data_IF_687813143802
#
_entry.id   IF_687813143802
#
_cell.length_a   1.000
_cell.length_b   1.000
_cell.length_c   1.000
_cell.angle_alpha   90.00
_cell.angle_beta   90.00
_cell.angle_gamma   90.00
#
_symmetry.space_group_name_H-M   'P 1'
#
loop_
_entity.id
_entity.type
_entity.pdbx_description
1 polymer ?
#
# COMPACT_ATOMS: atom_id res chain seq x y z
N UNK A 1 -32.03 -38.99 -5.34
CA UNK A 1 -32.45 -37.94 -6.39
C UNK A 1 -32.94 -36.56 -5.64
N UNK A 2 -33.79 -36.47 -4.75
CA UNK A 2 -33.80 -34.93 -4.48
C UNK A 2 -33.19 -34.51 -3.18
N UNK A 3 -32.39 -35.47 -2.14
CA UNK A 3 -31.29 -35.02 -1.84
C UNK A 3 -29.74 -34.25 -2.60
N UNK A 4 -29.86 -34.82 -3.96
CA UNK A 4 -28.76 -34.51 -4.69
C UNK A 4 -28.84 -33.46 -5.85
N UNK A 5 -30.30 -32.97 -5.68
CA UNK A 5 -30.53 -31.76 -6.03
C UNK A 5 -30.36 -30.02 -5.15
N UNK A 6 -30.72 -30.78 -3.77
CA UNK A 6 -30.67 -29.92 -2.72
C UNK A 6 -29.18 -29.72 -2.47
N UNK A 7 -28.05 -30.29 -2.51
CA UNK A 7 -27.02 -30.09 -2.08
C UNK A 7 -26.12 -29.55 -3.53
N UNK A 8 -26.29 -29.27 -4.68
CA UNK A 8 -26.09 -28.59 -5.57
C UNK A 8 -25.95 -27.56 -5.86
N UNK A 9 -27.69 -27.12 -5.13
CA UNK A 9 -28.41 -26.00 -4.39
C UNK A 9 -27.80 -25.21 -4.01
N UNK A 10 -26.98 -25.80 -2.70
CA UNK A 10 -26.49 -25.04 -1.79
C UNK A 10 -24.91 -24.21 -2.32
N UNK A 11 -24.34 -25.32 -2.97
CA UNK A 11 -22.90 -25.03 -3.89
C UNK A 11 -22.49 -23.67 -4.60
N UNK A 12 -23.93 -23.86 -5.50
CA UNK A 12 -24.21 -22.67 -6.42
C UNK A 12 -24.64 -21.46 -5.91
N UNK A 13 -25.12 -21.46 -4.28
CA UNK A 13 -25.32 -20.41 -4.00
C UNK A 13 -24.13 -20.04 -3.09
N UNK A 14 -22.98 -20.34 -2.65
CA UNK A 14 -22.04 -19.84 -2.15
C UNK A 14 -21.57 -18.71 -2.76
N UNK A 15 -21.33 -17.84 -1.80
CA UNK A 15 -20.38 -16.36 -2.88
C UNK A 15 -19.21 -16.78 -3.17
N UNK A 16 -18.97 -16.86 -4.51
CA UNK A 16 -17.24 -16.49 -4.68
C UNK A 16 -16.61 -16.30 -3.66
N UNK A 17 -15.84 -16.74 -3.53
CA UNK A 17 -14.63 -16.49 -2.26
C UNK A 17 -13.38 -15.40 -3.29
N UNK A 18 -14.15 -14.24 -3.47
CA UNK A 18 -13.78 -13.22 -4.34
C UNK A 18 -11.76 -12.71 -3.56
N UNK A 19 -11.07 -13.32 -4.53
CA UNK A 19 -9.48 -13.24 -3.90
C UNK A 19 -9.76 -11.99 -3.27
N UNK A 20 -8.79 -11.67 -2.15
CA UNK A 20 -8.24 -10.91 -1.72
C UNK A 20 -7.37 -10.22 -2.03
N UNK A 21 -6.73 -9.22 -2.92
CA UNK A 21 -5.69 -8.70 -3.57
C UNK A 21 -5.05 -8.28 -2.67
N UNK A 22 -4.08 -9.31 -2.45
CA UNK A 22 -2.88 -8.61 -1.58
C UNK A 22 -1.68 -8.04 -2.11
N UNK A 23 -1.11 -6.58 -2.47
CA UNK A 23 -0.45 -6.32 -3.45
C UNK A 23 0.77 -5.57 -2.72
N UNK A 24 2.08 -6.44 -2.83
CA UNK A 24 3.22 -5.81 -1.98
C UNK A 24 3.98 -5.01 -2.66
N UNK A 25 4.69 -4.26 -2.44
CA UNK A 25 5.41 -3.17 -2.89
C UNK A 25 6.81 -3.17 -2.39
N UNK A 26 7.95 -4.15 -2.73
CA UNK A 26 9.23 -4.13 -2.27
C UNK A 26 10.08 -2.31 -2.34
N UNK A 27 11.09 -2.67 -1.19
CA UNK A 27 11.65 -1.38 -1.10
C UNK A 27 11.85 -0.79 -2.21
N UNK A 28 12.85 -1.34 -3.00
CA UNK A 28 13.48 -1.09 -4.13
C UNK A 28 12.81 -0.44 -5.35
N UNK A 29 11.37 -1.13 -4.91
CA UNK A 29 10.44 -0.80 -5.91
C UNK A 29 9.93 1.12 -5.54
N UNK A 30 9.94 1.44 -4.42
CA UNK A 30 9.60 3.22 -3.93
C UNK A 30 10.67 3.78 -4.37
N UNK A 31 10.51 4.61 -5.32
CA UNK A 31 11.48 5.79 -5.98
C UNK A 31 11.10 6.81 -4.78
N UNK A 32 11.83 7.23 -3.99
CA UNK A 32 12.05 8.46 -3.26
C UNK A 32 13.06 9.75 -3.90
N UNK A 33 12.39 10.53 -3.48
CA UNK A 33 12.84 12.13 -3.91
C UNK A 33 13.46 12.98 -3.00
N UNK A 34 14.07 14.18 -3.34
CA UNK A 34 14.84 14.95 -2.47
C UNK A 34 13.44 15.70 -2.27
N UNK A 35 13.42 16.10 -0.60
CA UNK A 35 12.31 16.72 -0.46
C UNK A 35 12.69 18.55 -0.45
N UNK A 36 11.62 19.04 -0.40
CA UNK A 36 11.51 20.40 -0.84
C UNK A 36 12.39 21.38 0.20
N UNK A 37 12.49 22.18 -0.14
CA UNK A 37 13.21 23.56 0.59
C UNK A 37 12.49 24.34 1.35
N UNK A 38 10.96 24.38 1.03
CA UNK A 38 10.02 24.62 1.43
C UNK A 38 9.44 23.66 3.12
N UNK A 39 10.33 22.77 3.09
CA UNK A 39 9.77 22.08 4.32
C UNK A 39 11.60 21.84 5.16
N UNK A 40 11.87 21.22 4.45
CA UNK A 40 13.28 20.50 4.76
C UNK A 40 13.94 21.92 5.02
N UNK A 41 15.24 21.89 5.59
CA UNK A 41 16.47 22.63 6.15
C UNK A 41 17.55 21.40 5.51
N UNK A 42 18.42 21.47 4.28
CA UNK A 42 19.26 20.57 3.46
C UNK A 42 19.29 19.70 2.58
N UNK A 43 19.69 18.19 2.70
CA UNK A 43 19.22 17.37 2.00
C UNK A 43 18.72 16.52 2.10
N UNK A 44 17.52 15.97 2.19
CA UNK A 44 16.74 15.07 2.38
C UNK A 44 15.62 14.47 2.36
N UNK A 45 15.94 13.14 1.75
CA UNK A 45 15.47 12.19 1.01
C UNK A 45 14.45 11.39 1.44
N UNK A 46 13.43 11.43 0.55
CA UNK A 46 11.77 11.53 1.07
C UNK A 46 11.30 9.91 0.28
N UNK A 47 11.11 8.49 0.40
CA UNK A 47 10.25 7.57 0.24
C UNK A 47 8.86 6.90 0.82
N UNK A 48 8.17 6.88 -0.50
CA UNK A 48 6.96 6.69 0.09
C UNK A 48 6.53 5.49 0.53
N UNK A 49 5.88 4.69 1.33
CA UNK A 49 5.86 3.75 2.28
C UNK A 49 4.79 2.82 1.53
N UNK A 50 3.80 3.06 1.06
CA UNK A 50 3.09 2.67 0.01
C UNK A 50 2.57 3.87 -0.63
N UNK A 51 1.70 3.14 -1.76
CA UNK A 51 1.25 4.15 -2.98
C UNK A 51 0.01 4.88 -2.45
N UNK A 52 -0.68 5.85 -3.57
CA UNK A 52 -0.91 6.66 -3.00
C UNK A 52 -2.78 6.32 -3.05
N UNK A 53 -3.36 5.16 -3.18
CA UNK A 53 -4.21 4.26 -3.22
C UNK A 53 -4.34 3.72 -1.90
N UNK A 54 -4.27 4.55 -0.58
CA UNK A 54 -4.15 4.18 0.50
C UNK A 54 -5.32 4.73 1.67
N UNK A 55 -6.23 4.61 1.02
CA UNK A 55 -7.34 5.63 2.05
C UNK A 55 -7.39 7.02 1.85
N UNK A 56 -7.53 7.72 3.41
CA UNK A 56 -7.04 9.10 3.52
C UNK A 56 -5.52 8.99 4.44
N UNK A 57 -4.92 8.18 4.37
CA UNK A 57 -3.49 8.00 4.92
C UNK A 57 -2.56 8.17 4.15
N UNK A 58 -1.07 9.10 4.68
CA UNK A 58 -0.02 9.11 3.44
C UNK A 58 1.26 9.26 4.41
N UNK A 59 2.09 8.36 4.19
CA UNK A 59 3.30 8.05 4.66
C UNK A 59 4.79 8.13 4.32
N UNK A 60 6.04 8.59 4.79
CA UNK A 60 6.77 8.52 3.67
C UNK A 60 8.09 8.13 4.89
N UNK A 61 8.70 7.80 4.35
CA UNK A 61 10.39 7.37 5.36
C UNK A 61 10.90 8.71 4.90
N UNK A 62 11.67 8.91 5.92
CA UNK A 62 11.78 10.18 5.58
C UNK A 62 14.18 9.88 6.33
N UNK A 63 14.73 10.02 5.04
CA UNK A 63 16.20 10.43 5.48
C UNK A 63 16.90 11.59 5.61
N UNK A 64 17.51 12.30 6.52
CA UNK A 64 18.18 12.86 6.60
C UNK A 64 19.87 12.74 6.60
N UNK A 65 19.98 13.57 6.05
CA UNK A 65 21.75 13.77 5.33
C UNK A 65 22.42 14.50 6.47
N UNK A 66 23.93 14.14 7.07
CA UNK A 66 24.40 14.94 7.75
C UNK A 66 23.87 16.36 7.59
N UNK A 67 23.74 17.90 8.61
CA UNK A 67 22.78 18.49 8.50
C UNK A 67 22.20 18.94 8.11
N UNK A 68 21.02 17.91 7.42
CA UNK A 68 19.70 18.18 7.49
C UNK A 68 18.64 18.15 8.44
N UNK A 69 17.55 18.72 8.30
CA UNK A 69 16.79 18.94 9.45
C UNK A 69 15.10 19.68 9.07
N UNK A 70 14.12 18.56 9.98
CA UNK A 70 12.51 19.42 8.91
C UNK A 70 12.97 21.55 9.85
N UNK A 71 12.11 22.02 9.11
CA UNK A 71 12.55 23.15 8.94
C UNK A 71 11.58 23.71 10.15
#
# INVERSE_FOLDING_TARGET
>A
MKRTLATLALVLAAPAALSQSMQITPAESRAGQVGSAETFSGTVYVAPVFGPDMASVSAGEVTFLPGAGSA
#
